data_IF_079928374783
#
_entry.id   IF_079928374783
#
_cell.length_a   1.000
_cell.length_b   1.000
_cell.length_c   1.000
_cell.angle_alpha   90.00
_cell.angle_beta   90.00
_cell.angle_gamma   90.00
#
_symmetry.space_group_name_H-M   'P 1'
#
loop_
_entity.id
_entity.type
_entity.pdbx_description
1 polymer ?
#
# COMPACT_ATOMS: atom_id res chain seq x y z
N UNK A 1 0.54 18.94 -14.11
CA UNK A 1 1.45 18.64 -15.55
C UNK A 1 1.28 17.06 -14.79
N UNK A 2 0.61 16.16 -16.27
CA UNK A 2 0.69 14.88 -16.08
C UNK A 2 1.82 14.15 -16.38
N UNK A 3 2.29 13.44 -15.60
CA UNK A 3 2.99 12.09 -15.89
C UNK A 3 2.80 11.09 -16.70
N UNK A 4 4.14 11.29 -17.37
CA UNK A 4 3.36 10.10 -18.82
C UNK A 4 4.80 9.48 -18.73
N UNK A 5 5.30 9.62 -17.67
CA UNK A 5 6.67 8.53 -17.45
C UNK A 5 6.68 7.21 -17.52
N UNK A 6 6.54 5.95 -18.15
CA UNK A 6 6.33 4.59 -18.07
C UNK A 6 7.02 4.16 -17.16
N UNK A 7 8.22 4.44 -16.26
CA UNK A 7 8.57 3.92 -15.36
C UNK A 7 7.55 3.92 -13.94
N UNK A 8 7.26 5.05 -13.98
CA UNK A 8 6.31 5.18 -13.02
C UNK A 8 5.08 4.41 -13.07
N UNK A 9 4.50 4.55 -13.97
CA UNK A 9 3.24 4.09 -14.55
C UNK A 9 3.38 2.25 -14.24
N UNK A 10 4.43 1.73 -14.90
CA UNK A 10 5.21 0.04 -14.51
C UNK A 10 4.92 -0.12 -12.91
N UNK A 11 6.00 0.99 -12.06
CA UNK A 11 5.92 1.08 -10.76
C UNK A 11 4.28 0.93 -9.54
N UNK A 12 4.11 1.53 -10.31
CA UNK A 12 2.43 2.55 -9.60
C UNK A 12 1.83 0.82 -10.10
N UNK A 13 1.56 -0.13 -11.27
CA UNK A 13 1.21 -1.34 -11.51
C UNK A 13 1.74 -2.49 -10.68
N UNK A 14 3.19 -2.28 -10.81
CA UNK A 14 3.64 -3.22 -9.85
C UNK A 14 3.14 -3.24 -8.66
N UNK A 15 2.98 -2.08 -7.55
CA UNK A 15 3.20 -2.02 -6.64
C UNK A 15 1.44 -2.09 -5.81
N UNK A 16 0.48 -1.79 -7.31
CA UNK A 16 -0.51 -2.43 -6.97
C UNK A 16 -1.46 -3.97 -6.83
N UNK A 17 -0.43 -4.40 -7.95
CA UNK A 17 -0.55 -6.16 -7.91
C UNK A 17 0.05 -6.85 -6.92
N UNK A 18 1.37 -6.01 -6.40
CA UNK A 18 1.52 -6.83 -5.18
C UNK A 18 0.80 -6.62 -3.69
N UNK A 19 0.26 -5.14 -3.65
CA UNK A 19 -0.58 -4.92 -2.92
C UNK A 19 -2.10 -6.08 -2.85
N UNK A 20 -2.68 -6.47 -3.57
CA UNK A 20 -4.03 -6.96 -4.03
C UNK A 20 -3.43 -8.40 -3.64
N UNK A 21 -2.32 -9.25 -4.27
CA UNK A 21 -2.03 -10.62 -3.83
C UNK A 21 -1.76 -10.68 -2.76
N UNK A 22 -0.69 -10.22 -2.52
CA UNK A 22 0.12 -10.61 -1.24
C UNK A 22 -0.12 -9.63 -0.25
N UNK A 23 -1.12 -8.79 0.38
CA UNK A 23 -1.36 -7.96 1.42
C UNK A 23 -2.51 -7.58 1.69
N UNK A 24 -3.64 -7.13 0.79
CA UNK A 24 -4.75 -6.92 0.95
C UNK A 24 -5.71 -8.64 0.49
N UNK A 25 -4.72 -9.57 0.95
CA UNK A 25 -6.02 -10.94 0.42
C UNK A 25 -6.91 -11.26 1.77
N UNK A 26 -7.62 -12.52 0.97
CA UNK A 26 -8.83 -12.82 1.89
C UNK A 26 -8.83 -13.23 3.28
N UNK A 27 -6.98 -13.75 3.97
CA UNK A 27 -6.55 -14.30 4.13
C UNK A 27 -6.35 -13.38 5.43
N UNK A 28 -5.77 -12.12 5.29
CA UNK A 28 -5.61 -11.06 6.09
C UNK A 28 -6.11 -9.75 6.10
N UNK A 29 -6.73 -9.96 5.09
CA UNK A 29 -7.94 -8.96 4.99
C UNK A 29 -8.85 -8.33 6.40
N UNK A 30 -8.86 -9.34 7.08
CA UNK A 30 -9.55 -8.93 8.45
C UNK A 30 -9.03 -8.35 9.33
N UNK A 31 -7.47 -8.91 9.57
CA UNK A 31 -6.67 -8.00 10.19
C UNK A 31 -6.59 -6.35 10.16
N UNK A 32 -6.86 -6.07 9.11
CA UNK A 32 -6.91 -4.68 9.08
C UNK A 32 -7.85 -3.75 9.75
N UNK A 33 -8.86 -4.59 9.58
CA UNK A 33 -9.94 -3.69 10.57
C UNK A 33 -9.69 -3.21 11.99
N UNK A 34 -9.03 -3.78 12.39
CA UNK A 34 -8.37 -2.61 13.68
C UNK A 34 -7.47 -1.82 13.32
N UNK A 35 -6.95 -1.14 12.07
CA UNK A 35 -5.90 -0.14 11.78
C UNK A 35 -6.61 0.51 12.52
N UNK A 36 -5.69 1.80 13.36
CA UNK A 36 -6.03 2.96 12.92
C UNK A 36 -5.78 4.05 12.17
N UNK A 37 -5.94 3.81 10.67
CA UNK A 37 -6.26 4.85 9.70
C UNK A 37 -7.37 5.45 9.62
N UNK A 38 -6.87 6.55 9.05
CA UNK A 38 -8.34 7.71 9.10
C UNK A 38 -9.22 7.14 7.52
N UNK A 39 -10.39 7.18 7.78
CA UNK A 39 -11.33 7.13 6.12
C UNK A 39 -10.83 7.46 4.42
N UNK A 40 -10.34 8.81 5.18
CA UNK A 40 -9.72 9.02 3.74
C UNK A 40 -8.58 8.92 3.23
N UNK A 41 -7.38 8.19 3.96
CA UNK A 41 -6.10 7.34 3.77
C UNK A 41 -6.78 6.78 3.47
N UNK A 42 -7.66 5.06 3.65
CA UNK A 42 -8.05 4.12 3.44
C UNK A 42 -8.66 4.49 1.79
N UNK A 43 -9.51 5.48 1.12
CA UNK A 43 -10.14 5.64 0.37
C UNK A 43 -9.42 6.49 -0.77
N UNK A 44 -8.25 6.77 -0.67
CA UNK A 44 -7.13 6.89 -0.82
C UNK A 44 -6.15 6.13 -1.62
N UNK A 45 -5.82 4.99 -0.49
CA UNK A 45 -5.13 4.02 -0.69
C UNK A 45 -5.86 3.09 -1.77
N UNK A 46 -7.29 2.90 -1.40
CA UNK A 46 -7.91 2.05 -2.63
C UNK A 46 -8.15 2.52 -3.89
N UNK A 47 -8.16 3.82 -4.03
CA UNK A 47 -8.29 5.30 -5.39
C UNK A 47 -6.59 4.67 -6.14
N UNK A 48 -5.54 4.41 -5.23
CA UNK A 48 -4.00 3.98 -5.69
C UNK A 48 -4.00 2.67 -6.14
N UNK A 49 -4.78 1.78 -5.43
CA UNK A 49 -4.47 0.34 -5.99
C UNK A 49 -5.88 -0.30 -6.76
N UNK A 50 -6.46 0.90 -7.30
CA UNK A 50 -7.92 0.83 -8.04
C UNK A 50 -7.24 0.50 -9.84
N UNK A 51 -7.28 -0.21 -10.82
CA UNK A 51 -7.05 -0.57 -12.20
C UNK A 51 -7.66 0.43 -12.83
N UNK A 52 -7.77 1.61 -13.03
CA UNK A 52 -8.62 2.77 -13.59
C UNK A 52 -7.32 2.64 -14.74
N UNK A 53 -7.35 2.01 -15.96
CA UNK A 53 -6.97 2.16 -17.82
C UNK A 53 -6.74 3.66 -18.27
N UNK A 54 -7.59 4.08 -17.39
CA UNK A 54 -7.58 5.88 -17.70
C UNK A 54 -6.76 6.70 -17.13
N UNK A 55 -5.80 6.09 -16.07
CA UNK A 55 -4.45 6.66 -15.76
C UNK A 55 -3.59 6.53 -16.77
N UNK A 56 -3.32 5.50 -17.45
CA UNK A 56 -2.47 5.19 -18.56
C UNK A 56 -2.81 5.75 -20.05
N UNK A 57 -3.86 6.57 -20.16
CA UNK A 57 -4.36 7.25 -21.35
C UNK A 57 -4.15 8.74 -20.75
N UNK A 58 -4.41 9.20 -19.90
CA UNK A 58 -4.35 10.58 -18.98
C UNK A 58 -3.17 10.99 -18.67
N UNK A 59 -1.93 10.17 -18.20
CA UNK A 59 -1.29 10.10 -17.09
C UNK A 59 -1.52 10.93 -15.54
N UNK A 60 -0.80 10.78 -14.79
CA UNK A 60 -0.57 10.69 -13.69
C UNK A 60 -0.73 12.50 -13.03
N UNK A 61 -1.34 12.99 -12.00
CA UNK A 61 -0.80 14.57 -11.88
C UNK A 61 -0.07 14.35 -10.47
N UNK A 62 1.22 15.20 -10.16
CA UNK A 62 2.07 14.84 -9.19
C UNK A 62 1.70 14.85 -7.80
N UNK A 63 0.46 15.52 -7.86
CA UNK A 63 -0.52 15.63 -6.31
C UNK A 63 -1.09 14.65 -5.94
N UNK A 64 -1.28 13.52 -7.33
CA UNK A 64 -2.46 12.33 -6.99
C UNK A 64 -1.23 11.15 -6.29
N UNK A 65 0.02 11.20 -7.24
CA UNK A 65 0.76 10.29 -6.59
C UNK A 65 1.50 10.79 -5.56
N UNK A 66 1.72 11.73 -5.12
CA UNK A 66 1.76 11.85 -3.90
C UNK A 66 1.31 11.81 -2.37
N UNK A 67 0.05 12.14 -2.85
CA UNK A 67 -1.09 11.48 -2.12
C UNK A 67 -0.98 9.92 -1.79
N UNK A 68 -1.30 9.17 -3.14
CA UNK A 68 -1.04 7.80 -3.22
C UNK A 68 -0.15 7.18 -2.14
N UNK A 69 1.20 7.96 -2.24
CA UNK A 69 2.62 7.67 -1.30
C UNK A 69 2.39 7.56 -0.39
N UNK A 70 1.69 8.87 0.09
CA UNK A 70 1.28 9.21 1.44
C UNK A 70 0.44 8.17 2.34
N UNK A 71 -0.77 7.67 1.87
CA UNK A 71 -1.57 6.61 1.93
C UNK A 71 -0.95 5.55 2.20
N UNK A 72 -0.10 4.87 1.20
CA UNK A 72 0.82 3.54 1.14
C UNK A 72 1.52 3.48 2.16
N UNK A 73 2.56 4.54 2.70
CA UNK A 73 3.32 4.82 3.59
C UNK A 73 2.36 4.56 5.16
N UNK A 74 1.30 5.42 5.21
CA UNK A 74 0.39 5.30 6.54
C UNK A 74 0.39 3.93 6.40
N UNK A 75 -0.41 3.17 5.56
CA UNK A 75 -0.71 2.19 5.66
C UNK A 75 0.63 1.20 6.19
N UNK A 76 1.35 1.09 5.69
CA UNK A 76 2.72 -0.04 5.94
C UNK A 76 2.90 0.30 7.71
N UNK A 77 2.63 1.50 7.52
CA UNK A 77 3.31 2.09 9.29
C UNK A 77 2.46 1.17 10.60
N UNK A 78 1.10 1.76 9.69
CA UNK A 78 -0.10 1.08 10.62
C UNK A 78 0.15 -0.75 11.14
N UNK A 79 0.18 -1.23 9.73
CA UNK A 79 0.56 -2.11 9.35
C UNK A 79 1.83 -3.18 10.09
N UNK A 80 2.56 -2.61 10.10
CA UNK A 80 3.96 -2.93 10.61
C UNK A 80 3.74 -2.85 12.43
N UNK A 81 3.02 -1.31 12.75
CA UNK A 81 2.76 -1.46 14.14
C UNK A 81 1.71 -2.18 15.02
N UNK A 82 0.70 -2.35 14.29
CA UNK A 82 -0.47 -2.80 15.01
C UNK A 82 -1.35 -4.60 14.32
N UNK A 83 -0.65 -4.41 13.08
CA UNK A 83 -1.20 -5.48 12.57
C UNK A 83 -0.21 -6.84 12.75
N UNK A 84 1.05 -6.73 12.45
CA UNK A 84 2.17 -7.63 12.22
C UNK A 84 2.39 -8.29 13.38
N UNK A 85 2.62 -7.86 14.73
CA UNK A 85 2.41 -8.29 16.16
C UNK A 85 1.58 -9.03 16.22
N UNK A 86 0.25 -8.98 16.02
CA UNK A 86 -0.21 -9.05 16.66
C UNK A 86 -2.18 -10.04 15.75
N UNK A 87 -0.88 -10.45 14.27
CA UNK A 87 -1.51 -10.97 13.40
C UNK A 87 -2.18 -12.72 13.69
N UNK A 88 -1.65 -13.04 14.21
CA UNK A 88 -1.97 -14.08 14.75
C UNK A 88 -3.26 -14.30 15.86
N UNK A 89 -2.78 -13.41 16.49
CA UNK A 89 -4.15 -13.68 17.90
C UNK A 89 -5.51 -12.76 16.75
N UNK A 90 -5.24 -11.70 16.44
CA UNK A 90 -6.60 -11.29 15.09
C UNK A 90 -6.88 -11.66 14.35
N UNK A 91 -6.39 -12.44 13.58
CA UNK A 91 -6.76 -14.05 12.82
C UNK A 91 -7.62 -15.19 13.66
N UNK A 92 -7.17 -15.54 14.64
CA UNK A 92 -7.53 -16.74 15.30
C UNK A 92 -8.75 -16.25 16.04
N UNK A 93 -9.31 -14.72 16.57
CA UNK A 93 -10.22 -14.24 16.98
C UNK A 93 -11.95 -14.44 16.15
N UNK A 94 -11.48 -14.68 14.99
CA UNK A 94 -12.58 -14.82 13.79
C UNK A 94 -12.79 -16.01 13.61
N UNK A 95 -12.41 -17.13 14.32
CA UNK A 95 -12.01 -18.51 13.39
C UNK A 95 -12.98 -19.58 13.97
N UNK A 96 -13.25 -19.12 15.07
CA UNK A 96 -14.25 -20.34 16.39
C UNK A 96 -15.54 -20.35 16.24
N UNK A 97 -15.71 -19.81 15.47
CA UNK A 97 -17.58 -20.00 15.20
C UNK A 97 -17.62 -21.87 14.71
N UNK A 98 -18.16 -22.41 15.54
CA UNK A 98 -18.23 -24.33 14.77
C UNK A 98 -18.54 -23.84 13.38
N UNK A 99 -18.94 -23.43 12.73
CA UNK A 99 -19.22 -23.00 11.32
C UNK A 99 -18.38 -22.81 10.45
N UNK A 100 -17.45 -22.28 10.82
CA UNK A 100 -15.89 -21.91 9.70
C UNK A 100 -15.15 -23.33 10.46
N UNK A 101 -15.30 -23.96 11.11
CA UNK A 101 -14.44 -25.58 10.87
C UNK A 101 -15.16 -26.09 9.81
N UNK A 102 -16.17 -26.19 9.49
CA UNK A 102 -16.66 -27.40 8.46
C UNK A 102 -16.42 -27.08 7.12
N UNK A 103 -15.91 -25.93 7.10
CA UNK A 103 -15.71 -25.18 5.92
C UNK A 103 -14.53 -25.15 4.97
N UNK A 104 -13.04 -24.68 6.28
CA UNK A 104 -12.20 -24.76 6.28
C UNK A 104 -11.36 -25.79 5.64
N UNK A 105 -11.29 -26.35 4.09
CA UNK A 105 -10.45 -27.42 3.60
C UNK A 105 -9.31 -27.28 4.22
N UNK A 106 -8.53 -28.09 4.64
CA UNK A 106 -6.64 -28.73 5.03
C UNK A 106 -6.08 -27.45 4.18
N UNK A 107 -6.12 -27.24 3.08
CA UNK A 107 -5.59 -26.20 1.78
C UNK A 107 -5.38 -24.82 2.16
N UNK A 108 -6.81 -24.59 2.87
CA UNK A 108 -7.10 -23.24 3.49
C UNK A 108 -6.59 -22.61 4.14
N UNK A 109 -6.44 -23.69 5.25
CA UNK A 109 -5.73 -23.06 6.84
C UNK A 109 -3.90 -23.11 6.19
N UNK A 110 -3.14 -23.92 4.99
CA UNK A 110 -1.82 -23.84 4.98
C UNK A 110 -1.90 -22.38 3.79
N UNK A 111 -2.95 -21.93 3.26
CA UNK A 111 -2.65 -20.84 2.32
C UNK A 111 -2.54 -19.93 3.52
N UNK A 112 -3.72 -19.35 4.10
CA UNK A 112 -3.56 -18.61 5.51
C UNK A 112 -1.97 -18.47 6.18
N UNK A 113 -1.45 -19.97 6.76
CA UNK A 113 -0.63 -20.08 7.53
C UNK A 113 0.89 -19.04 6.55
N UNK A 114 1.16 -19.48 5.30
CA UNK A 114 1.64 -19.19 4.59
C UNK A 114 1.38 -18.18 3.74
N UNK A 115 0.42 -17.13 4.38
CA UNK A 115 0.27 -15.75 3.91
C UNK A 115 0.75 -14.90 5.28
N UNK A 116 0.36 -15.70 6.56
CA UNK A 116 0.55 -14.99 7.48
C UNK A 116 2.01 -14.66 7.78
N UNK A 117 2.90 -15.69 7.37
CA UNK A 117 4.85 -16.24 7.49
C UNK A 117 5.61 -15.39 6.58
N UNK A 118 4.39 -15.21 5.69
CA UNK A 118 5.50 -14.20 4.26
C UNK A 118 4.64 -12.80 4.71
N UNK A 119 3.74 -12.45 5.61
CA UNK A 119 3.10 -10.87 5.24
C UNK A 119 4.16 -9.92 6.00
N UNK A 120 5.37 -10.01 6.83
CA UNK A 120 6.32 -8.90 7.03
C UNK A 120 7.53 -9.18 6.11
N UNK A 121 7.77 -9.89 5.52
CA UNK A 121 8.29 -9.98 3.86
C UNK A 121 7.60 -9.20 2.87
N UNK A 122 6.52 -9.54 2.87
CA UNK A 122 5.70 -9.11 2.01
C UNK A 122 5.25 -7.40 2.22
N UNK A 123 5.03 -7.18 3.57
CA UNK A 123 4.95 -5.42 3.81
C UNK A 123 6.21 -4.98 3.56
N UNK A 124 7.26 -5.36 3.73
CA UNK A 124 8.80 -4.34 3.39
C UNK A 124 9.27 -4.75 1.82
N UNK A 125 8.73 -5.38 0.81
CA UNK A 125 8.65 -5.55 -0.63
C UNK A 125 7.85 -4.00 -0.74
N UNK A 126 6.57 -4.34 -0.28
CA UNK A 126 5.52 -3.20 -0.45
C UNK A 126 6.47 -1.44 0.11
N UNK A 127 6.82 -1.76 0.90
CA UNK A 127 7.11 -0.34 1.66
C UNK A 127 8.75 0.13 0.66
N UNK A 128 9.26 -0.43 0.20
CA UNK A 128 10.45 -0.36 -0.39
C UNK A 128 9.91 0.17 -2.13
N UNK A 129 8.44 -0.03 -2.89
CA UNK A 129 8.09 0.14 -4.09
C UNK A 129 7.72 1.27 -3.61
N UNK A 130 7.00 1.85 -2.52
CA UNK A 130 6.34 3.00 -1.89
C UNK A 130 7.77 3.81 -1.81
N UNK A 131 8.99 3.54 -1.75
CA UNK A 131 10.14 4.68 -1.48
C UNK A 131 10.60 4.54 -2.35
N UNK A 132 10.34 3.58 -3.72
CA UNK A 132 11.41 3.92 -4.85
C UNK A 132 10.24 4.50 -5.96
N UNK A 133 8.93 4.34 -5.73
CA UNK A 133 7.66 5.68 -6.51
C UNK A 133 8.15 6.83 -5.75
N UNK A 134 8.07 7.01 -4.80
CA UNK A 134 8.43 8.41 -4.04
C UNK A 134 10.28 8.96 -4.80
N UNK A 135 10.99 8.25 -4.69
CA UNK A 135 12.32 8.55 -5.11
C UNK A 135 12.12 9.57 -6.86
N UNK A 136 11.43 8.02 -7.38
CA UNK A 136 11.36 8.34 -8.70
C UNK A 136 10.22 9.82 -9.21
N UNK A 137 9.41 10.11 -8.65
CA UNK A 137 8.36 10.99 -8.66
C UNK A 137 9.21 12.18 -8.36
N UNK A 138 9.99 12.23 -7.18
CA UNK A 138 10.41 13.69 -6.58
C UNK A 138 11.59 14.11 -7.48
N UNK A 139 12.40 12.90 -8.05
CA UNK A 139 13.18 13.16 -9.48
C UNK A 139 12.46 13.93 -10.10
N UNK A 140 11.82 13.45 -11.33
CA UNK A 140 10.95 13.77 -12.27
C UNK A 140 9.92 15.52 -11.86
N UNK A 141 9.74 15.75 -10.28
CA UNK A 141 9.25 16.64 -10.36
C UNK A 141 10.07 17.90 -10.21
N UNK A 142 11.44 17.30 -9.72
CA UNK A 142 12.59 18.44 -9.84
C UNK A 142 12.84 18.79 -11.33
N UNK A 143 13.60 17.52 -12.58
CA UNK A 143 13.63 18.06 -13.71
C UNK A 143 12.43 18.66 -14.74
N UNK A 144 10.90 18.91 -13.88
CA UNK A 144 9.99 19.37 -15.05
C UNK A 144 9.71 20.26 -14.25
N UNK A 145 10.19 21.08 -13.05
CA UNK A 145 10.05 22.35 -12.33
C UNK A 145 11.34 22.84 -11.69
N UNK A 146 12.45 22.81 -13.34
CA UNK A 146 13.55 23.62 -13.23
C UNK A 146 13.09 25.00 -13.02
N UNK A 147 13.47 25.66 -11.75
CA UNK A 147 13.31 27.07 -11.43
C UNK A 147 12.23 27.24 -10.59
N UNK A 148 11.32 26.38 -10.36
CA UNK A 148 9.97 26.67 -10.28
C UNK A 148 10.04 26.06 -8.49
N UNK A 149 9.46 26.17 -7.69
CA UNK A 149 9.18 25.50 -6.14
C UNK A 149 8.43 23.91 -6.72
N UNK A 150 9.39 22.88 -6.37
CA UNK A 150 8.55 21.55 -6.64
C UNK A 150 7.46 21.35 -6.38
N UNK A 151 6.42 20.80 -6.31
CA UNK A 151 5.33 20.41 -6.02
C UNK A 151 5.57 19.40 -4.43
N UNK A 152 6.50 18.68 -4.17
CA UNK A 152 7.29 17.78 -3.07
C UNK A 152 7.53 18.72 -1.83
N UNK A 153 8.31 20.06 -2.70
CA UNK A 153 7.90 21.37 -1.57
C UNK A 153 7.08 21.76 -0.66
N UNK A 154 5.94 21.67 -1.57
CA UNK A 154 5.00 22.57 -0.60
C UNK A 154 4.02 21.56 0.04
N UNK A 155 4.06 19.88 -0.24
CA UNK A 155 3.55 19.13 0.48
C UNK A 155 4.05 18.75 1.75
N UNK A 156 3.76 19.43 2.78
CA UNK A 156 4.65 19.37 4.56
C UNK A 156 4.77 17.95 4.63
N UNK A 157 3.11 17.16 4.42
CA UNK A 157 2.81 15.63 4.85
C UNK A 157 4.33 14.51 4.31
N UNK A 158 4.31 14.95 3.60
CA UNK A 158 5.76 14.07 2.64
C UNK A 158 7.06 14.13 3.12
N UNK A 159 7.21 14.73 4.02
CA UNK A 159 8.43 14.69 5.03
C UNK A 159 8.81 13.64 5.88
N UNK A 160 6.94 13.44 6.31
CA UNK A 160 7.13 12.00 7.40
C UNK A 160 6.91 11.19 6.60
N UNK A 161 7.35 10.78 5.12
CA UNK A 161 7.09 9.49 4.21
C UNK A 161 8.69 8.54 4.90
N UNK A 162 9.58 9.12 4.84
CA UNK A 162 10.72 8.84 5.44
C UNK A 162 10.24 7.95 6.72
N UNK A 163 9.79 8.60 7.58
CA UNK A 163 9.80 7.92 8.81
C UNK A 163 8.54 7.00 8.99
N UNK A 164 7.66 6.93 8.06
CA UNK A 164 6.77 6.33 8.39
C UNK A 164 7.07 4.73 7.48
N UNK A 165 8.24 4.40 6.39
CA UNK A 165 8.67 3.53 5.69
C UNK A 165 9.71 3.01 6.80
N UNK A 166 10.39 3.09 7.69
CA UNK A 166 11.18 2.54 8.52
C UNK A 166 10.81 1.94 9.46
#
# INVERSE_FOLDING_TARGET
MAIKNQDIVELVEKSTIHYTKNIYNRHIRKAFMTMQMSRAAWETLERFTDKSDYYKVQGYQFQEIYEYIHAAATFVYHARKEVLPNLKSLLSAGSETMLSRQSAGGSDLILRKMAMDNFGANLSIFADMTNELYVKTVALDKEEHQGQRAVYERIDELKEVGQLLI
#
